data_IF_207643899909
#
_entry.id   IF_207643899909
#
_cell.length_a   1.000
_cell.length_b   1.000
_cell.length_c   1.000
_cell.angle_alpha   90.00
_cell.angle_beta   90.00
_cell.angle_gamma   90.00
#
_symmetry.space_group_name_H-M   'P 1'
#
loop_
_entity.id
_entity.type
_entity.pdbx_description
1 polymer ?
#
# COMPACT_ATOMS: atom_id res chain seq x y z
N UNK A 1 5.20 -15.37 11.95
CA UNK A 1 4.27 -14.86 13.08
C UNK A 1 4.26 -13.32 12.19
N UNK A 2 3.32 -13.08 11.81
CA UNK A 2 2.89 -11.49 11.26
C UNK A 2 2.26 -11.11 11.79
N UNK A 3 2.81 -10.02 12.54
CA UNK A 3 2.15 -9.24 13.87
C UNK A 3 1.16 -8.54 13.43
N UNK A 4 -0.03 -8.53 14.29
CA UNK A 4 -1.50 -8.02 13.88
C UNK A 4 -0.92 -6.82 13.80
N UNK A 5 -1.19 -6.21 12.43
CA UNK A 5 -1.02 -4.43 12.53
C UNK A 5 -2.48 -3.55 13.12
N UNK A 6 -3.35 -4.69 13.19
CA UNK A 6 -4.83 -4.04 14.13
C UNK A 6 -4.66 -3.31 15.63
N UNK A 7 -4.81 -2.58 15.85
CA UNK A 7 -5.25 -2.12 17.38
C UNK A 7 -6.41 -2.52 17.90
N UNK A 8 -6.13 -3.63 18.65
CA UNK A 8 -7.49 -4.33 19.49
C UNK A 8 -7.89 -3.84 21.02
N UNK A 9 -8.90 -4.02 21.34
CA UNK A 9 -9.40 -3.17 22.75
C UNK A 9 -9.64 -4.73 23.59
N UNK A 10 -9.42 -4.39 24.74
CA UNK A 10 -8.44 -5.24 25.54
C UNK A 10 -9.72 -6.76 25.97
N UNK A 11 -10.55 -6.89 24.89
CA UNK A 11 -11.10 -8.86 25.03
C UNK A 11 -10.66 -9.00 23.38
N UNK A 12 -11.10 -10.87 23.76
CA UNK A 12 -10.44 -11.99 22.85
C UNK A 12 -11.20 -11.92 21.94
N UNK A 13 -11.02 -12.75 21.05
CA UNK A 13 -10.21 -13.90 20.60
C UNK A 13 -10.09 -14.27 18.96
N UNK A 14 -9.35 -15.61 18.62
CA UNK A 14 -9.00 -16.04 17.37
C UNK A 14 -9.89 -15.94 16.09
N UNK A 15 -9.54 -15.98 15.30
CA UNK A 15 -10.17 -16.76 14.09
C UNK A 15 -8.76 -16.92 12.50
N UNK A 16 -8.79 -18.11 12.85
CA UNK A 16 -7.46 -17.89 11.19
C UNK A 16 -7.96 -18.57 9.77
N UNK A 17 -7.58 -18.24 9.18
CA UNK A 17 -7.61 -18.23 7.82
C UNK A 17 -6.01 -18.72 7.16
N UNK A 18 -6.48 -19.15 6.05
CA UNK A 18 -5.44 -19.77 5.51
C UNK A 18 -5.33 -18.81 4.02
N UNK A 19 -3.84 -17.72 3.57
CA UNK A 19 -3.38 -17.00 2.70
C UNK A 19 -3.18 -18.25 1.64
N UNK A 20 -2.75 -18.02 0.50
CA UNK A 20 -2.41 -18.91 -0.45
C UNK A 20 -1.51 -17.72 -0.93
N UNK A 21 -0.25 -18.05 -1.27
CA UNK A 21 1.04 -17.20 -1.63
C UNK A 21 0.57 -17.12 -3.90
N UNK A 22 0.75 -15.89 -3.56
CA UNK A 22 0.17 -15.03 -4.98
C UNK A 22 1.82 -14.69 -5.13
N UNK A 23 2.23 -15.37 -6.36
CA UNK A 23 3.34 -15.16 -7.49
C UNK A 23 3.11 -14.52 -8.56
N UNK A 24 2.91 -13.48 -8.61
CA UNK A 24 2.61 -12.50 -9.56
C UNK A 24 4.09 -12.12 -9.90
N UNK A 25 4.57 -13.35 -10.83
CA UNK A 25 5.86 -12.98 -12.01
C UNK A 25 4.99 -12.40 -13.66
N UNK A 26 4.21 -11.42 -13.86
CA UNK A 26 4.00 -10.79 -14.85
C UNK A 26 5.10 -10.11 -15.73
N UNK A 27 5.89 -10.51 -16.46
CA UNK A 27 6.96 -10.00 -17.56
C UNK A 27 6.67 -9.52 -18.17
N UNK A 28 5.78 -8.08 -18.02
CA UNK A 28 5.60 -6.98 -18.89
C UNK A 28 7.10 -6.72 -19.22
N UNK A 29 7.29 -6.11 -20.93
CA UNK A 29 8.49 -5.63 -21.13
C UNK A 29 9.05 -4.14 -21.31
N UNK A 30 7.43 -3.53 -20.55
CA UNK A 30 7.70 -2.15 -20.82
C UNK A 30 7.46 -1.50 -18.85
N UNK A 31 8.46 -1.10 -18.46
CA UNK A 31 8.71 -0.87 -16.72
C UNK A 31 8.61 1.19 -16.54
N UNK A 32 7.42 1.22 -16.19
CA UNK A 32 7.52 2.71 -15.92
C UNK A 32 8.45 3.02 -14.48
N UNK A 33 9.14 4.34 -13.97
CA UNK A 33 9.83 4.34 -12.69
C UNK A 33 8.99 4.32 -11.91
N UNK A 34 9.30 4.43 -10.56
CA UNK A 34 8.37 4.66 -9.40
C UNK A 34 7.81 6.04 -9.50
N UNK A 35 6.63 6.52 -9.05
CA UNK A 35 6.21 7.62 -8.88
C UNK A 35 5.15 7.40 -10.13
N UNK A 36 5.21 6.99 -11.30
CA UNK A 36 4.92 6.70 -12.29
C UNK A 36 3.57 5.54 -12.61
N UNK A 37 2.52 4.78 -13.25
CA UNK A 37 2.02 4.25 -13.85
C UNK A 37 1.88 4.20 -15.53
N UNK A 38 1.39 3.03 -15.80
CA UNK A 38 1.34 2.88 -17.24
C UNK A 38 0.13 3.64 -17.72
N UNK A 39 -0.08 4.84 -18.64
CA UNK A 39 -0.92 5.43 -19.35
C UNK A 39 -1.67 4.23 -20.25
N UNK A 40 -3.01 4.57 -19.59
CA UNK A 40 -4.36 3.65 -20.74
C UNK A 40 -4.81 3.93 -21.92
N UNK A 41 -4.51 5.16 -21.70
CA UNK A 41 -5.02 6.27 -22.99
C UNK A 41 -3.44 6.68 -23.95
N UNK A 42 -2.33 6.41 -24.13
CA UNK A 42 -0.87 6.80 -24.34
C UNK A 42 -1.36 8.08 -25.52
N UNK A 43 -2.48 7.63 -26.71
CA UNK A 43 -2.28 8.34 -27.89
C UNK A 43 -0.85 8.55 -29.16
N UNK A 44 -0.25 9.82 -28.58
CA UNK A 44 0.92 10.26 -29.27
C UNK A 44 2.24 10.49 -27.98
N UNK A 45 1.49 10.18 -26.61
CA UNK A 45 2.33 10.78 -25.17
C UNK A 45 3.24 10.16 -25.09
N UNK A 46 3.50 9.96 -23.66
CA UNK A 46 4.46 9.07 -22.83
C UNK A 46 3.44 7.53 -22.33
N UNK A 47 4.33 6.73 -22.27
CA UNK A 47 3.69 5.15 -22.21
C UNK A 47 3.06 5.21 -20.37
N UNK A 48 4.24 6.03 -20.09
CA UNK A 48 4.23 6.03 -18.00
C UNK A 48 3.63 7.82 -18.00
N UNK A 49 2.49 8.15 -17.22
CA UNK A 49 2.24 9.17 -16.18
C UNK A 49 2.62 9.28 -14.80
N UNK A 50 2.39 10.25 -14.22
CA UNK A 50 2.88 10.42 -12.71
C UNK A 50 1.52 10.00 -12.02
N UNK A 51 1.88 9.11 -10.98
CA UNK A 51 0.59 8.49 -10.05
C UNK A 51 -0.05 9.92 -9.58
N UNK A 52 -1.55 9.11 -8.99
CA UNK A 52 -2.36 10.49 -9.50
C UNK A 52 -2.47 10.49 -7.35
N UNK A 53 -3.09 11.80 -7.29
CA UNK A 53 -2.98 12.09 -5.74
C UNK A 53 -3.19 10.81 -4.89
N UNK A 54 -3.23 10.44 -4.02
CA UNK A 54 -3.22 9.74 -2.89
C UNK A 54 -3.02 8.22 -3.38
N UNK A 55 -2.35 7.74 -4.26
CA UNK A 55 -1.65 6.27 -4.32
C UNK A 55 0.22 7.08 -4.92
N UNK A 56 0.81 5.54 -4.77
CA UNK A 56 1.94 5.41 -4.73
C UNK A 56 2.28 3.92 -5.93
N UNK A 57 3.48 4.22 -6.67
CA UNK A 57 4.72 3.06 -6.98
C UNK A 57 5.45 3.07 -6.81
N UNK A 58 6.15 2.34 -5.82
CA UNK A 58 7.57 1.56 -5.07
C UNK A 58 8.33 1.40 -5.54
N UNK A 59 8.35 0.52 -6.93
CA UNK A 59 9.09 -0.02 -7.81
C UNK A 59 8.96 0.41 -9.31
N UNK A 60 10.12 -0.47 -10.20
CA UNK A 60 9.47 -0.44 -11.24
C UNK A 60 8.72 -1.08 -12.08
N UNK A 61 8.23 -0.22 -12.78
CA UNK A 61 7.08 -1.93 -13.13
C UNK A 61 6.13 -1.22 -13.95
N UNK A 62 5.03 -2.43 -14.92
CA UNK A 62 3.32 -2.03 -15.46
C UNK A 62 2.48 -1.58 -14.62
N UNK A 63 2.12 -1.98 -13.25
CA UNK A 63 1.28 -2.04 -12.72
C UNK A 63 0.79 -0.80 -12.29
N UNK A 64 -0.62 -0.01 -12.31
CA UNK A 64 -1.58 0.82 -11.89
C UNK A 64 -0.76 1.36 -10.40
N UNK A 65 -0.82 2.55 -10.22
CA UNK A 65 -0.62 2.95 -8.45
C UNK A 65 -1.62 2.85 -7.77
N UNK A 66 -0.46 2.10 -6.77
CA UNK A 66 -1.55 1.84 -5.67
C UNK A 66 -2.13 2.80 -4.55
N UNK A 67 -2.94 2.54 -3.98
CA UNK A 67 -3.64 3.80 -3.39
C UNK A 67 -2.79 3.73 -1.69
N UNK A 68 -2.67 4.90 -1.17
CA UNK A 68 -2.05 5.03 -0.07
C UNK A 68 -2.62 4.21 1.05
N UNK A 69 -1.98 3.85 2.17
CA UNK A 69 -2.80 3.14 3.09
C UNK A 69 -2.82 3.72 4.00
N UNK A 70 -4.36 3.68 4.60
CA UNK A 70 -5.48 4.36 5.07
C UNK A 70 -4.88 3.54 6.97
N UNK A 71 -4.03 4.52 7.71
CA UNK A 71 -4.05 3.98 8.70
C UNK A 71 -4.81 4.24 10.10
N UNK A 72 -6.04 4.79 9.50
CA UNK A 72 -7.36 4.99 10.05
C UNK A 72 -8.38 3.46 10.47
N UNK A 73 -8.43 2.87 9.04
CA UNK A 73 -8.67 1.56 9.04
C UNK A 73 -8.02 0.68 10.30
N UNK A 74 -6.83 0.98 11.01
CA UNK A 74 -6.05 0.15 11.83
C UNK A 74 -6.63 0.51 12.86
N UNK A 75 -6.63 1.80 13.34
CA UNK A 75 -6.77 2.53 14.54
C UNK A 75 -5.63 2.96 14.93
N UNK A 76 -4.86 3.36 13.92
CA UNK A 76 -3.39 3.97 14.04
C UNK A 76 -3.08 5.56 13.77
N UNK A 77 -2.38 6.09 14.36
CA UNK A 77 -1.84 7.69 13.94
C UNK A 77 -1.06 7.45 12.38
N UNK A 78 -1.40 8.24 11.27
CA UNK A 78 0.03 8.63 10.39
C UNK A 78 0.94 9.03 11.32
N UNK A 79 2.03 8.39 10.93
CA UNK A 79 3.13 8.61 10.98
C UNK A 79 4.32 9.48 10.35
N UNK A 80 3.93 8.89 8.59
CA UNK A 80 4.69 9.70 7.18
C UNK A 80 3.23 9.57 6.44
N UNK A 81 3.20 10.62 5.83
CA UNK A 81 2.35 10.92 4.57
C UNK A 81 2.68 10.11 3.80
N UNK A 82 2.11 9.37 2.67
CA UNK A 82 2.56 8.66 2.04
C UNK A 82 2.69 9.38 0.16
N UNK A 83 4.27 9.39 -0.15
CA UNK A 83 4.50 10.03 -1.75
C UNK A 83 3.88 9.51 -3.04
N UNK A 84 4.23 9.88 -3.94
CA UNK A 84 4.59 8.90 -5.75
C UNK A 84 5.00 7.62 -5.02
N UNK A 85 6.31 7.88 -4.40
CA UNK A 85 7.25 6.84 -4.49
C UNK A 85 7.33 5.79 -2.91
N UNK A 86 6.37 6.17 -2.36
CA UNK A 86 5.99 5.15 -0.80
C UNK A 86 4.86 5.26 -0.18
N UNK A 87 4.56 4.39 -0.30
CA UNK A 87 3.03 4.41 1.05
C UNK A 87 3.60 5.11 2.23
N UNK A 88 1.90 5.39 2.45
CA UNK A 88 1.87 6.08 3.62
C UNK A 88 2.25 5.14 5.01
N UNK A 89 3.01 5.73 5.96
CA UNK A 89 3.70 4.69 7.25
C UNK A 89 2.14 5.41 8.31
N UNK A 90 1.98 3.86 8.98
CA UNK A 90 1.34 4.14 10.23
C UNK A 90 2.21 3.53 11.62
N UNK A 91 1.86 4.63 12.75
CA UNK A 91 2.65 4.55 13.29
C UNK A 91 1.80 3.96 14.74
N UNK A 92 1.60 4.53 15.31
CA UNK A 92 1.49 4.07 16.97
C UNK A 92 -0.20 3.95 16.75
N UNK A 93 -1.03 3.10 17.63
CA UNK A 93 -2.33 3.06 18.02
C UNK A 93 -2.76 4.20 18.51
N UNK A 94 -4.03 4.47 18.09
CA UNK A 94 -4.94 5.79 18.68
C UNK A 94 -5.30 5.47 20.27
N UNK A 95 -5.36 7.00 21.02
CA UNK A 95 -5.01 6.73 22.39
C UNK A 95 -6.02 5.73 22.93
N UNK A 96 -5.97 4.62 23.90
CA UNK A 96 -6.60 3.54 24.50
C UNK A 96 -6.95 2.57 23.47
N UNK A 97 -6.01 2.20 22.25
CA UNK A 97 -5.79 1.48 21.98
C UNK A 97 -4.07 0.68 21.96
N UNK A 98 -4.29 -0.85 21.86
CA UNK A 98 -2.56 -1.66 21.84
C UNK A 98 -2.30 -2.64 20.64
N UNK A 99 -1.18 -3.03 20.19
CA UNK A 99 -1.23 -3.20 19.28
C UNK A 99 0.52 -3.46 18.78
N UNK A 100 1.06 -4.46 18.39
CA UNK A 100 2.57 -4.54 18.23
C UNK A 100 2.68 -3.41 16.58
N UNK A 101 3.51 -2.75 16.53
CA UNK A 101 4.08 -1.98 15.61
C UNK A 101 4.10 -2.73 14.60
#
# INVERSE_FOLDING_TARGET
>A
MKPSLLCRPLSCFLMLLPWPLATLTSTTLWQCPPGEEPDLDPGQGTLCRPCPPGTFSAAWGSSPCQPHARCSLWRRLEAQVGTATRDTLCGDCWPGWFGPW
#
